data_IF_989266742891
#
_entry.id   IF_989266742891
#
_cell.length_a   1.000
_cell.length_b   1.000
_cell.length_c   1.000
_cell.angle_alpha   90.00
_cell.angle_beta   90.00
_cell.angle_gamma   90.00
#
_symmetry.space_group_name_H-M   'P 1'
#
loop_
_entity.id
_entity.type
_entity.pdbx_description
1 polymer ?
#
# COMPACT_ATOMS: atom_id res chain seq x y z
N UNK A 1 -3.00 -15.75 15.31
CA UNK A 1 -2.15 -15.01 16.62
C UNK A 1 -0.72 -16.01 15.86
N UNK A 2 0.07 -15.19 16.52
CA UNK A 2 1.54 -15.39 16.17
C UNK A 2 1.96 -16.94 16.90
N UNK A 3 1.43 -17.50 17.70
CA UNK A 3 1.61 -19.05 18.30
C UNK A 3 1.30 -19.61 16.94
N UNK A 4 0.70 -19.33 16.07
CA UNK A 4 0.49 -20.59 15.05
C UNK A 4 1.24 -20.23 13.90
N UNK A 5 2.51 -19.54 13.63
CA UNK A 5 3.09 -19.14 13.02
C UNK A 5 4.57 -20.03 13.41
N UNK A 6 4.88 -20.50 14.59
CA UNK A 6 5.69 -21.04 15.03
C UNK A 6 6.27 -22.19 14.32
N UNK A 7 7.42 -22.25 14.40
CA UNK A 7 8.02 -23.71 13.03
C UNK A 7 7.07 -24.77 13.16
N UNK A 8 7.20 -25.15 14.79
CA UNK A 8 6.23 -26.64 14.44
C UNK A 8 4.85 -26.53 14.37
N UNK A 9 4.18 -25.72 13.87
CA UNK A 9 2.71 -25.30 14.14
C UNK A 9 2.65 -24.91 12.48
N UNK A 10 3.74 -24.28 11.68
CA UNK A 10 3.57 -23.46 10.64
C UNK A 10 2.62 -24.86 9.19
N UNK A 11 2.83 -26.15 9.84
CA UNK A 11 2.19 -27.10 9.10
C UNK A 11 0.33 -27.00 9.02
N UNK A 12 0.33 -26.99 10.40
CA UNK A 12 -1.19 -26.75 10.40
C UNK A 12 -1.68 -25.38 10.20
N UNK A 13 -0.75 -24.05 10.46
CA UNK A 13 -1.20 -22.86 10.05
C UNK A 13 -1.40 -22.59 8.35
N UNK A 14 -0.66 -23.47 7.64
CA UNK A 14 -0.71 -23.61 5.62
C UNK A 14 -1.94 -24.50 5.49
N UNK A 15 -2.33 -25.39 6.68
CA UNK A 15 -3.60 -26.44 6.16
C UNK A 15 -4.40 -25.46 6.47
N UNK A 16 -4.63 -24.46 7.17
CA UNK A 16 -5.87 -23.71 7.67
C UNK A 16 -5.70 -22.68 6.78
N UNK A 17 -5.02 -22.28 6.36
CA UNK A 17 -5.26 -21.01 5.37
C UNK A 17 -5.61 -21.82 4.21
N UNK A 18 -4.99 -22.91 3.79
CA UNK A 18 -6.11 -23.83 2.62
C UNK A 18 -7.37 -23.89 2.45
N UNK A 19 -7.57 -24.42 3.83
CA UNK A 19 -8.79 -24.83 4.16
C UNK A 19 -9.97 -23.36 4.05
N UNK A 20 -9.38 -22.80 4.71
CA UNK A 20 -10.15 -21.44 4.73
C UNK A 20 -10.15 -20.70 3.23
N UNK A 21 -9.31 -20.62 2.33
CA UNK A 21 -9.34 -20.52 1.13
C UNK A 21 -10.39 -21.02 0.37
N UNK A 22 -10.73 -22.76 0.23
CA UNK A 22 -11.40 -23.64 -0.06
C UNK A 22 -12.97 -22.78 0.04
N UNK A 23 -13.29 -22.77 1.54
CA UNK A 23 -14.55 -22.39 1.78
C UNK A 23 -15.00 -21.16 1.15
N UNK A 24 -13.86 -19.75 0.94
CA UNK A 24 -14.51 -18.98 0.89
C UNK A 24 -14.50 -18.78 -0.78
N UNK A 25 -13.67 -19.53 -1.77
CA UNK A 25 -13.75 -19.48 -3.04
C UNK A 25 -14.77 -19.94 -3.68
N UNK A 26 -15.49 -21.16 -2.95
CA UNK A 26 -16.49 -21.67 -3.13
C UNK A 26 -18.06 -21.19 -2.77
N UNK A 27 -17.67 -20.21 -1.76
CA UNK A 27 -19.13 -18.70 -1.84
C UNK A 27 -19.14 -17.96 -2.33
N UNK A 28 -17.92 -17.51 -2.68
CA UNK A 28 -18.12 -16.26 -4.03
C UNK A 28 -17.63 -15.97 -5.15
N UNK A 29 -16.93 -17.48 -5.55
CA UNK A 29 -16.44 -17.23 -7.09
C UNK A 29 -17.48 -18.47 -7.62
N UNK A 30 -18.48 -18.42 -8.40
CA UNK A 30 -19.24 -19.20 -9.08
C UNK A 30 -18.87 -19.95 -10.07
N UNK A 31 -17.92 -19.77 -10.96
CA UNK A 31 -16.82 -20.69 -11.75
C UNK A 31 -16.09 -21.57 -11.26
N UNK A 32 -15.95 -22.85 -11.53
CA UNK A 32 -15.30 -24.16 -11.32
C UNK A 32 -13.59 -23.85 -11.52
N UNK A 33 -13.21 -23.50 -12.73
CA UNK A 33 -12.33 -23.03 -13.41
C UNK A 33 -11.67 -22.07 -12.52
N UNK A 34 -12.53 -21.04 -12.23
CA UNK A 34 -11.50 -19.79 -11.72
C UNK A 34 -11.17 -19.94 -10.47
N UNK A 35 -11.82 -20.77 -9.78
CA UNK A 35 -11.57 -21.32 -8.57
C UNK A 35 -10.46 -22.15 -8.07
N UNK A 36 -10.73 -23.52 -9.16
CA UNK A 36 -9.38 -23.63 -9.13
C UNK A 36 -7.79 -23.02 -9.48
N UNK A 37 -7.90 -22.13 -10.28
CA UNK A 37 -6.88 -20.92 -10.70
C UNK A 37 -6.10 -20.21 -9.84
N UNK A 38 -7.20 -19.43 -8.79
CA UNK A 38 -7.02 -18.67 -7.73
C UNK A 38 -7.09 -19.33 -6.24
N UNK A 39 -7.63 -20.91 -6.20
CA UNK A 39 -6.37 -21.80 -5.02
C UNK A 39 -5.15 -21.96 -5.70
N UNK A 40 -5.28 -22.35 -6.67
CA UNK A 40 -3.62 -22.59 -6.93
C UNK A 40 -2.69 -21.56 -6.62
N UNK A 41 -3.09 -20.40 -7.33
CA UNK A 41 -2.21 -19.30 -6.68
C UNK A 41 -1.62 -19.16 -5.84
N UNK A 42 -3.17 -19.12 -4.69
CA UNK A 42 -3.33 -19.15 -3.35
C UNK A 42 -2.18 -19.45 -2.44
N UNK A 43 -2.44 -21.36 -3.40
CA UNK A 43 -1.16 -22.53 -2.68
C UNK A 43 -0.14 -21.59 -2.98
N UNK A 44 0.32 -21.09 -4.45
CA UNK A 44 1.64 -20.66 -4.33
C UNK A 44 2.09 -19.71 -3.83
N UNK A 45 1.36 -18.93 -3.04
CA UNK A 45 2.40 -17.80 -2.48
C UNK A 45 1.46 -17.61 -0.59
N UNK A 46 1.33 -18.96 -0.48
CA UNK A 46 1.40 -19.33 0.86
C UNK A 46 2.12 -19.31 1.73
N UNK A 47 3.36 -19.59 1.33
CA UNK A 47 4.64 -20.09 2.19
C UNK A 47 4.61 -18.47 2.40
N UNK A 48 5.19 -17.65 1.34
CA UNK A 48 5.38 -15.53 2.07
C UNK A 48 4.02 -15.21 2.16
N UNK A 49 2.71 -15.46 2.18
CA UNK A 49 2.31 -14.77 3.03
C UNK A 49 2.29 -14.96 4.65
N UNK A 50 2.29 -16.33 5.06
CA UNK A 50 2.43 -17.14 6.15
C UNK A 50 3.83 -16.64 7.27
N UNK A 51 4.98 -16.89 6.56
CA UNK A 51 6.30 -16.02 6.64
C UNK A 51 6.58 -14.41 6.99
N UNK A 52 5.84 -13.57 6.01
CA UNK A 52 5.73 -12.43 6.27
C UNK A 52 5.34 -11.87 7.75
N UNK A 53 4.51 -12.82 8.15
CA UNK A 53 4.09 -12.44 9.60
C UNK A 53 4.97 -12.93 10.97
N UNK A 54 6.10 -13.78 10.20
CA UNK A 54 7.28 -15.04 11.35
C UNK A 54 8.04 -14.02 12.29
N UNK A 55 8.04 -13.86 12.99
CA UNK A 55 8.70 -13.63 14.20
C UNK A 55 8.29 -12.20 14.66
N UNK A 56 7.12 -11.85 13.88
CA UNK A 56 6.40 -10.46 14.79
C UNK A 56 5.69 -10.31 16.09
N UNK A 57 5.60 -10.14 16.77
CA UNK A 57 5.02 -9.80 18.11
C UNK A 57 3.91 -8.67 18.29
N UNK A 58 2.93 -9.91 17.65
CA UNK A 58 1.81 -8.78 16.99
C UNK A 58 0.99 -8.90 17.88
N UNK A 59 0.18 -8.32 19.03
CA UNK A 59 -0.62 -8.25 19.96
C UNK A 59 -2.55 -8.48 19.16
N UNK A 60 -2.26 -7.52 18.33
CA UNK A 60 -3.86 -6.82 17.78
C UNK A 60 -3.81 -6.46 16.21
N UNK A 61 -4.18 -7.47 15.26
CA UNK A 61 -4.24 -7.18 13.75
C UNK A 61 -6.13 -6.36 13.54
N UNK A 62 -5.91 -5.47 12.56
CA UNK A 62 -7.17 -5.14 12.41
C UNK A 62 -6.86 -4.71 10.81
N UNK A 63 -8.25 -5.01 10.21
CA UNK A 63 -8.22 -5.15 8.60
C UNK A 63 -9.16 -3.81 8.09
N UNK A 64 -9.09 -3.14 6.79
CA UNK A 64 -9.86 -2.58 6.22
C UNK A 64 -9.89 -1.37 7.21
N UNK A 65 -8.95 -0.64 7.97
CA UNK A 65 -9.56 0.33 8.40
C UNK A 65 -9.14 2.27 7.65
N UNK A 66 -10.09 2.64 7.94
CA UNK A 66 -10.54 3.78 7.15
C UNK A 66 -9.52 5.26 8.47
N UNK A 67 -8.77 5.73 8.15
CA UNK A 67 -8.13 6.91 8.51
C UNK A 67 -7.89 8.38 7.53
N UNK A 68 -7.74 9.29 8.63
CA UNK A 68 -7.55 10.66 7.66
C UNK A 68 -6.79 11.52 8.28
N UNK A 69 -6.16 12.39 7.45
CA UNK A 69 -5.16 13.70 8.03
C UNK A 69 -5.48 14.89 7.57
N UNK A 70 -6.28 15.99 8.41
CA UNK A 70 -6.63 17.07 7.88
C UNK A 70 -5.30 18.11 7.84
N UNK A 71 -5.28 19.02 6.92
CA UNK A 71 -4.24 19.76 6.38
C UNK A 71 -4.92 21.26 6.05
N UNK A 72 -5.49 21.66 7.64
CA UNK A 72 -6.55 23.31 7.46
C UNK A 72 -5.92 24.30 6.85
N UNK A 73 -4.83 24.79 6.98
CA UNK A 73 -4.26 25.61 6.11
C UNK A 73 -4.15 25.52 4.41
N UNK A 74 -3.75 24.07 4.18
CA UNK A 74 -3.91 24.21 2.85
C UNK A 74 -5.51 23.47 2.85
N UNK A 75 -6.61 23.45 3.70
CA UNK A 75 -8.07 23.17 3.12
C UNK A 75 -8.21 21.68 2.63
N UNK A 76 -7.07 21.15 3.21
CA UNK A 76 -7.04 19.66 2.25
C UNK A 76 -6.94 18.17 2.98
N UNK A 77 -7.80 16.98 2.96
CA UNK A 77 -8.15 16.34 3.73
C UNK A 77 -6.88 15.03 3.21
N UNK A 78 -6.09 14.05 3.94
CA UNK A 78 -5.66 13.08 2.66
C UNK A 78 -6.57 11.92 3.57
N UNK A 79 -6.72 10.87 2.80
CA UNK A 79 -7.37 10.12 3.57
C UNK A 79 -7.12 8.56 2.88
N UNK A 80 -6.59 7.63 3.54
CA UNK A 80 -6.13 6.35 3.51
C UNK A 80 -7.38 4.94 3.92
N UNK A 81 -7.56 4.45 3.50
CA UNK A 81 -8.22 2.66 4.04
C UNK A 81 -6.79 1.84 4.11
N UNK A 82 -6.18 1.10 5.14
CA UNK A 82 -5.67 0.39 5.40
C UNK A 82 -6.03 -1.58 4.80
N UNK A 83 -5.46 -2.07 4.03
CA UNK A 83 -5.45 -3.60 3.98
C UNK A 83 -6.01 -4.31 5.38
N UNK A 84 -4.06 -3.62 6.08
CA UNK A 84 -4.29 -4.40 7.74
C UNK A 84 -2.91 -3.64 8.28
N UNK A 85 -3.58 -3.15 9.50
CA UNK A 85 -2.71 -2.52 10.39
C UNK A 85 -2.67 -4.00 11.78
N UNK A 86 -1.32 -3.86 12.11
CA UNK A 86 -0.75 -4.25 13.32
C UNK A 86 -0.25 -3.77 14.38
N UNK A 87 -1.14 -4.07 15.53
CA UNK A 87 -0.14 -3.51 17.20
C UNK A 87 1.22 -4.10 17.52
N UNK A 88 2.07 -4.14 17.56
CA UNK A 88 3.10 -4.98 17.94
C UNK A 88 3.22 -4.58 19.51
N UNK A 89 4.00 -5.58 20.19
CA UNK A 89 3.80 -5.64 21.48
C UNK A 89 4.76 -4.73 22.27
N UNK A 90 5.82 -3.77 21.64
CA UNK A 90 5.81 -2.54 22.22
C UNK A 90 5.03 -1.23 21.96
N UNK A 91 4.06 -1.62 21.17
CA UNK A 91 2.73 -0.60 21.41
C UNK A 91 2.85 -0.09 19.50
N UNK A 92 4.33 0.05 19.12
CA UNK A 92 4.34 0.87 18.00
C UNK A 92 3.29 -0.32 16.52
N UNK A 93 3.16 0.54 15.40
CA UNK A 93 2.40 -0.24 14.36
C UNK A 93 2.93 -0.61 13.22
N UNK A 94 2.92 -1.83 12.34
CA UNK A 94 2.92 -1.76 11.25
C UNK A 94 2.10 -2.16 10.36
N UNK A 95 2.13 -1.27 9.33
CA UNK A 95 1.37 -1.15 7.74
C UNK A 95 1.62 -1.80 7.04
N UNK A 96 0.23 -2.65 6.32
CA UNK A 96 0.48 -3.81 5.41
C UNK A 96 -0.07 -3.53 3.91
N UNK A 97 0.31 -3.96 2.94
CA UNK A 97 -0.76 -3.62 1.43
C UNK A 97 -0.49 -4.82 0.99
N UNK A 98 -1.42 -5.36 0.61
CA UNK A 98 -1.00 -6.77 -0.51
C UNK A 98 -1.55 -6.23 -1.77
N UNK A 99 -0.34 -6.36 -2.20
CA UNK A 99 -0.57 -6.22 -4.33
C UNK A 99 -0.73 -7.99 -4.94
N UNK A 100 -1.90 -7.68 -5.87
CA UNK A 100 -1.70 -8.95 -6.86
C UNK A 100 -0.91 -9.35 -7.86
N UNK A 101 -0.25 -8.50 -7.69
CA UNK A 101 1.11 -8.07 -8.65
C UNK A 101 2.37 -8.57 -8.13
N UNK A 102 3.75 -7.79 -8.63
CA UNK A 102 4.59 -7.33 -7.69
C UNK A 102 4.78 -6.31 -6.78
N UNK A 103 5.15 -6.74 -5.61
CA UNK A 103 5.17 -5.30 -4.69
C UNK A 103 6.37 -3.90 -5.37
N UNK A 104 5.78 -2.89 -5.37
CA UNK A 104 6.45 -1.57 -5.71
C UNK A 104 8.16 -1.59 -5.14
N UNK A 105 9.03 -1.20 -5.93
CA UNK A 105 10.31 -1.20 -5.80
C UNK A 105 10.41 -0.30 -4.83
N UNK A 106 11.29 0.29 -3.80
CA UNK A 106 12.14 1.31 -3.18
C UNK A 106 11.93 2.38 -4.13
N UNK A 107 12.39 2.54 -5.35
CA UNK A 107 12.69 3.47 -6.08
C UNK A 107 11.37 3.86 -7.01
N UNK A 108 10.43 2.93 -6.42
CA UNK A 108 9.11 3.29 -7.05
C UNK A 108 8.40 3.78 -5.80
N UNK A 109 8.64 3.45 -4.79
CA UNK A 109 7.97 4.12 -3.56
C UNK A 109 8.76 5.30 -3.31
N UNK A 110 9.63 5.84 -3.67
CA UNK A 110 10.46 7.03 -3.43
C UNK A 110 9.86 7.65 -4.16
N UNK A 111 9.49 7.46 -5.51
CA UNK A 111 8.77 9.05 -6.85
C UNK A 111 7.54 8.82 -6.74
N UNK A 112 6.78 7.63 -6.84
CA UNK A 112 5.36 8.06 -6.92
C UNK A 112 4.23 6.72 -6.06
N UNK A 113 4.63 6.11 -5.79
CA UNK A 113 4.09 4.74 -4.34
C UNK A 113 4.29 5.47 -3.18
N UNK A 114 3.42 6.46 -2.68
CA UNK A 114 3.00 7.17 -1.48
C UNK A 114 1.99 6.64 -0.49
N UNK A 115 1.16 5.89 -1.09
CA UNK A 115 0.30 5.49 -0.02
C UNK A 115 0.60 4.65 1.16
N UNK A 116 1.38 3.66 1.63
CA UNK A 116 2.08 3.71 2.70
C UNK A 116 2.65 4.72 3.82
N UNK A 117 3.36 5.33 2.87
CA UNK A 117 4.14 6.18 3.49
C UNK A 117 3.33 7.90 4.13
N UNK A 118 2.16 7.53 3.48
CA UNK A 118 1.19 8.81 3.73
C UNK A 118 -0.06 8.14 4.85
N UNK A 119 -0.38 6.69 4.54
CA UNK A 119 -0.34 6.09 6.00
C UNK A 119 -0.34 6.30 6.81
N UNK A 120 1.26 5.98 7.17
CA UNK A 120 1.91 6.01 8.35
C UNK A 120 1.82 7.43 8.89
N UNK A 121 2.38 8.30 7.88
CA UNK A 121 1.55 9.58 8.71
C UNK A 121 0.12 9.81 9.01
N UNK A 122 -0.79 9.25 8.73
CA UNK A 122 -2.10 9.55 9.08
C UNK A 122 -1.90 8.81 10.64
N UNK A 123 -1.37 7.82 10.72
CA UNK A 123 -1.25 6.89 11.98
C UNK A 123 -0.67 7.58 13.25
N UNK A 124 0.75 8.24 12.32
CA UNK A 124 1.42 8.69 13.30
C UNK A 124 0.45 10.03 14.16
N UNK A 125 -0.44 10.80 13.47
CA UNK A 125 -1.16 11.97 14.23
C UNK A 125 -2.47 11.33 14.29
N UNK A 126 -2.30 10.24 14.38
CA UNK A 126 -3.93 9.67 15.55
C UNK A 126 -5.31 9.73 14.11
N UNK A 127 -4.96 9.16 13.29
CA UNK A 127 -5.92 9.77 12.15
C UNK A 127 -7.07 8.48 11.58
N UNK A 128 -6.25 7.01 12.75
CA UNK A 128 -7.43 6.04 12.83
C UNK A 128 -7.48 6.18 14.14
N UNK A 129 -9.10 6.44 14.39
CA UNK A 129 -9.41 6.60 15.89
C UNK A 129 -9.35 5.39 16.68
N UNK A 130 -9.46 4.08 16.03
CA UNK A 130 -9.02 3.10 16.74
C UNK A 130 -7.99 3.01 17.45
N UNK A 131 -7.12 3.56 17.21
CA UNK A 131 -6.05 3.33 17.81
C UNK A 131 -4.77 4.77 18.51
N UNK A 132 -5.50 6.12 18.17
CA UNK A 132 -4.69 6.90 18.65
C UNK A 132 -3.57 6.87 18.06
N UNK A 133 -2.48 8.31 18.23
CA UNK A 133 -1.25 8.54 17.62
C UNK A 133 -0.60 7.35 18.45
N UNK A 134 0.06 6.81 17.38
CA UNK A 134 1.39 5.80 17.45
C UNK A 134 2.14 5.66 16.58
N UNK A 135 3.23 5.70 17.09
CA UNK A 135 4.64 5.51 15.96
C UNK A 135 4.45 4.31 15.49
N UNK A 136 4.55 4.47 13.89
CA UNK A 136 4.72 3.41 12.62
C UNK A 136 6.21 2.70 12.77
N UNK A 137 6.78 1.52 13.27
CA UNK A 137 7.69 1.06 13.16
C UNK A 137 8.38 0.65 11.55
N UNK A 138 7.08 0.47 11.04
CA UNK A 138 7.44 -0.35 9.37
C UNK A 138 6.01 -0.27 8.16
N UNK A 139 6.92 -0.25 7.42
CA UNK A 139 5.05 -0.43 5.77
C UNK A 139 5.74 -1.36 5.32
N UNK A 140 4.56 -2.61 4.88
CA UNK A 140 4.74 -3.53 4.05
C UNK A 140 4.21 -3.89 2.95
N UNK A 141 4.96 -3.77 1.81
CA UNK A 141 4.00 -4.49 0.40
C UNK A 141 4.43 -5.72 0.36
N UNK A 142 3.07 -6.50 0.32
CA UNK A 142 3.09 -8.12 -0.31
C UNK A 142 2.81 -8.69 -1.02
N UNK A 143 3.37 -8.95 -2.11
CA UNK A 143 3.37 -9.15 -3.57
C UNK A 143 3.11 -10.79 -3.86
N UNK A 144 1.49 -10.73 -4.14
CA UNK A 144 1.10 -11.87 -4.12
C UNK A 144 0.99 -12.58 -5.37
N UNK A 145 1.84 -12.04 -6.71
CA UNK A 145 1.79 -12.51 -7.84
C UNK A 145 2.68 -13.82 -7.92
N UNK A 146 2.72 -14.19 -10.07
CA UNK A 146 3.43 -15.05 -9.81
C UNK A 146 4.81 -15.30 -9.14
N UNK A 147 5.91 -14.39 -8.42
CA UNK A 147 7.03 -14.28 -7.92
C UNK A 147 6.58 -13.31 -6.71
N UNK A 148 6.30 -13.98 -5.74
CA UNK A 148 5.78 -13.20 -4.61
C UNK A 148 7.12 -13.24 -3.40
N UNK A 149 7.10 -11.75 -3.19
CA UNK A 149 7.63 -10.76 -2.22
C UNK A 149 7.30 -10.36 -1.36
N UNK A 150 8.16 -9.84 -0.41
CA UNK A 150 7.97 -8.62 0.64
C UNK A 150 8.89 -7.91 0.57
N UNK A 151 8.10 -6.32 0.10
CA UNK A 151 9.39 -5.02 0.40
C UNK A 151 9.03 -4.20 1.46
N UNK A 152 9.38 -4.15 2.50
CA UNK A 152 9.35 -3.60 3.75
C UNK A 152 10.85 -2.52 3.96
N UNK A 153 9.61 -0.95 4.63
CA UNK A 153 10.38 -0.20 4.59
C UNK A 153 9.89 -0.12 6.42
N UNK A 154 11.38 0.49 6.93
CA UNK A 154 11.52 1.13 8.83
C UNK A 154 11.23 2.32 7.97
N UNK A 155 9.79 2.73 8.95
CA UNK A 155 9.71 4.16 9.34
C UNK A 155 10.76 4.70 10.46
N UNK A 156 10.98 5.94 9.74
CA UNK A 156 11.96 6.87 10.76
C UNK A 156 11.50 8.62 10.65
N UNK A 157 11.08 9.21 11.97
CA UNK A 157 10.67 10.63 11.54
C UNK A 157 10.73 11.73 10.64
N UNK A 158 12.52 11.50 10.53
CA UNK A 158 13.20 12.49 9.36
C UNK A 158 12.39 11.99 8.26
N UNK A 159 12.18 10.49 7.70
CA UNK A 159 11.31 9.85 6.44
C UNK A 159 9.84 10.35 5.97
N UNK A 160 9.55 11.02 7.39
CA UNK A 160 7.69 10.90 7.11
C UNK A 160 7.66 12.69 7.23
N UNK A 161 9.11 13.37 8.00
CA UNK A 161 8.68 14.93 7.77
C UNK A 161 9.18 15.18 6.47
N UNK A 162 9.92 14.58 5.91
CA UNK A 162 10.05 14.76 4.32
C UNK A 162 8.71 14.30 3.15
N UNK A 163 8.24 13.04 3.38
CA UNK A 163 7.07 12.99 2.76
C UNK A 163 5.78 13.65 3.24
N UNK A 164 6.00 14.38 4.34
CA UNK A 164 4.59 15.60 4.47
C UNK A 164 5.38 16.78 3.79
N UNK A 165 6.70 17.30 3.71
CA UNK A 165 6.76 18.70 3.10
C UNK A 165 7.03 18.27 1.95
N UNK A 166 7.02 17.27 1.02
CA UNK A 166 6.83 16.82 -0.29
C UNK A 166 5.54 17.12 -0.31
N UNK A 167 4.40 16.08 0.21
CA UNK A 167 2.86 16.46 0.24
C UNK A 167 2.40 18.19 -0.12
N UNK A 168 2.96 18.99 1.18
CA UNK A 168 2.60 19.95 1.52
C UNK A 168 2.86 20.71 -0.07
N UNK A 169 4.37 21.29 -0.07
CA UNK A 169 4.75 21.66 -1.39
C UNK A 169 3.85 21.16 -3.14
N UNK A 170 3.38 20.01 -3.29
CA UNK A 170 2.50 19.65 -4.16
C UNK A 170 1.47 19.88 -3.77
N UNK A 171 0.70 20.13 -3.34
CA UNK A 171 -0.83 20.77 -2.85
C UNK A 171 -0.31 22.29 -3.10
N UNK A 172 0.25 22.66 -2.43
CA UNK A 172 0.09 24.05 -2.66
C UNK A 172 0.51 24.59 -4.02
N UNK A 173 1.70 23.82 -4.70
CA UNK A 173 1.92 24.63 -5.92
C UNK A 173 0.65 24.04 -6.95
N UNK A 174 -0.03 22.76 -6.72
CA UNK A 174 -1.65 22.92 -7.19
C UNK A 174 -2.73 23.49 -6.85
N UNK A 175 -2.41 24.47 -5.94
CA UNK A 175 -3.83 25.53 -5.14
C UNK A 175 -3.34 27.03 -5.78
N UNK A 176 -2.30 26.88 -6.91
CA UNK A 176 -1.42 28.07 -7.31
C UNK A 176 -2.83 28.30 -8.33
N UNK A 177 -3.32 30.10 -8.60
CA UNK A 177 -4.12 29.52 -10.21
C UNK A 177 -3.20 29.72 -11.13
N UNK A 178 -1.57 29.96 -11.29
CA UNK A 178 -0.87 29.76 -12.50
C UNK A 178 -0.32 28.39 -12.56
N UNK A 179 -0.64 27.53 -11.60
CA UNK A 179 -0.33 25.89 -11.86
C UNK A 179 -1.15 25.09 -13.00
N UNK A 180 -0.84 25.13 -13.92
CA UNK A 180 -1.93 23.97 -15.10
C UNK A 180 -1.84 22.74 -14.45
N UNK A 181 -2.61 21.93 -15.54
CA UNK A 181 -2.62 20.26 -14.80
C UNK A 181 -2.14 19.75 -16.60
N UNK A 182 -0.80 19.10 -16.32
CA UNK A 182 -0.73 18.61 -17.59
C UNK A 182 -1.59 17.06 -17.64
N UNK A 183 -1.61 16.42 -18.84
CA UNK A 183 -2.41 15.42 -18.45
C UNK A 183 -1.33 13.92 -18.12
N UNK A 184 -0.12 14.32 -18.19
CA UNK A 184 1.28 13.34 -18.04
C UNK A 184 2.17 14.67 -17.16
N UNK A 185 2.58 14.48 -15.70
CA UNK A 185 3.36 15.09 -15.53
C UNK A 185 4.42 14.26 -15.30
N UNK A 186 4.56 13.23 -15.25
CA UNK A 186 5.96 12.42 -14.59
C UNK A 186 5.12 11.23 -15.21
N UNK A 187 6.23 10.00 -15.86
CA UNK A 187 6.07 9.00 -16.50
C UNK A 187 6.77 8.17 -16.02
N UNK A 188 6.31 6.81 -15.37
CA UNK A 188 7.53 5.99 -14.81
C UNK A 188 7.75 5.08 -15.88
N UNK A 189 7.03 4.90 -17.06
CA UNK A 189 7.88 3.76 -17.88
C UNK A 189 7.42 4.55 -19.39
N UNK A 190 8.00 4.74 -20.37
CA UNK A 190 7.80 5.16 -21.70
C UNK A 190 7.13 3.71 -22.36
N UNK A 191 7.82 2.56 -22.11
CA UNK A 191 7.39 1.19 -22.83
C UNK A 191 6.01 0.68 -22.57
N UNK A 192 5.06 1.34 -22.12
CA UNK A 192 3.50 1.22 -21.52
C UNK A 192 2.70 2.22 -21.83
N UNK A 193 2.20 2.40 -23.48
CA UNK A 193 1.26 3.20 -23.75
C UNK A 193 0.43 3.02 -22.95
N UNK A 194 -0.69 4.35 -22.05
CA UNK A 194 -1.85 4.26 -21.63
C UNK A 194 -2.74 4.56 -22.91
N UNK A 195 -4.09 3.45 -22.38
CA UNK A 195 -5.15 4.12 -23.59
C UNK A 195 -5.82 5.53 -23.59
N UNK A 196 -5.18 6.21 -22.56
CA UNK A 196 -5.62 7.39 -22.90
C UNK A 196 -4.49 8.43 -23.10
N UNK A 197 -3.10 8.27 -24.40
CA UNK A 197 -2.31 8.68 -24.32
C UNK A 197 -2.76 9.87 -25.87
N UNK A 198 -3.63 9.08 -26.41
CA UNK A 198 -4.68 9.87 -27.86
C UNK A 198 -5.26 10.88 -27.63
N UNK A 199 -5.97 10.78 -25.96
CA UNK A 199 -6.54 12.25 -25.36
C UNK A 199 -5.75 13.03 -24.94
N UNK A 200 -4.58 12.58 -24.42
CA UNK A 200 -3.36 13.84 -23.82
C UNK A 200 -3.03 14.16 -25.10
N UNK A 201 -2.89 14.06 -26.22
CA UNK A 201 -2.04 14.31 -27.00
C UNK A 201 -0.43 14.12 -27.08
N UNK A 202 -0.16 12.81 -26.06
CA UNK A 202 0.69 12.47 -25.49
C UNK A 202 1.98 12.11 -26.97
N UNK A 203 3.05 12.83 -26.63
CA UNK A 203 3.82 12.51 -28.02
C UNK A 203 3.97 13.97 -29.02
N UNK A 204 2.99 14.69 -28.96
CA UNK A 204 2.99 15.66 -29.72
C UNK A 204 3.23 17.22 -28.85
N UNK A 205 3.85 16.88 -27.66
CA UNK A 205 4.14 18.08 -26.59
C UNK A 205 5.53 17.56 -25.79
N UNK A 206 6.38 18.26 -25.53
CA UNK A 206 7.35 18.39 -24.95
C UNK A 206 7.03 18.16 -23.34
N UNK A 207 7.68 17.15 -22.33
CA UNK A 207 7.74 17.41 -21.21
C UNK A 207 8.61 18.77 -20.60
N UNK A 208 9.56 19.50 -21.31
CA UNK A 208 9.95 20.31 -21.06
C UNK A 208 9.70 21.72 -21.51
N UNK A 209 8.44 21.81 -21.91
CA UNK A 209 7.64 23.01 -21.55
C UNK A 209 7.04 23.71 -20.58
N UNK A 210 6.78 24.69 -20.23
CA UNK A 210 6.53 25.25 -19.89
C UNK A 210 5.04 25.46 -19.16
N UNK A 211 3.76 24.67 -18.72
CA UNK A 211 2.22 25.15 -18.96
C UNK A 211 2.23 26.03 -18.21
N UNK A 212 0.94 26.48 -19.26
CA UNK A 212 1.14 27.82 -18.65
C UNK A 212 -0.82 27.77 -18.43
N UNK A 213 -1.04 28.34 -17.55
CA UNK A 213 -2.68 28.54 -17.01
C UNK A 213 -3.35 29.10 -18.33
N UNK A 214 -4.47 28.85 -18.78
CA UNK A 214 -5.11 29.72 -19.82
C UNK A 214 -6.31 30.31 -19.06
#
# INVERSE_FOLDING_TARGET
PAEELLPQNYTAAKDRLMTLAALMLGKIVPWPAARALWFAQLAHVADVFLESDRGAEILESQTERSGTYDLPELGFTVKARTDRIDVLANGDLQIIDYKTGAPPTKSEQAAFEKQLLLTALIAENGGFTDFGPKSVKSISYIGLGNNPKTERTEITPELLAEELQGLIALITQYNSPSQGYTARRAMFSVQYPSDYDHLSRFGEWDLSEKVNAT
#
